data_IF_628416332098
#
_entry.id   IF_628416332098
#
_cell.length_a   1.000
_cell.length_b   1.000
_cell.length_c   1.000
_cell.angle_alpha   90.00
_cell.angle_beta   90.00
_cell.angle_gamma   90.00
#
_symmetry.space_group_name_H-M   'P 1'
#
loop_
_entity.id
_entity.type
_entity.pdbx_description
1 polymer ?
#
# COMPACT_ATOMS: atom_id res chain seq x y z
N UNK A 1 10.00 7.81 -6.14
CA UNK A 1 9.92 8.01 -4.39
C UNK A 1 11.61 8.84 -4.39
N UNK A 2 12.00 10.01 -4.05
CA UNK A 2 13.16 10.63 -3.37
C UNK A 2 13.93 9.66 -2.90
N UNK A 3 15.34 10.24 -3.14
CA UNK A 3 16.59 9.25 -2.36
C UNK A 3 16.28 9.89 -0.65
N UNK A 4 15.87 11.36 -0.14
CA UNK A 4 15.00 11.74 1.19
C UNK A 4 14.20 10.36 1.55
N UNK A 5 13.42 10.14 0.89
CA UNK A 5 12.50 9.46 1.38
C UNK A 5 12.89 8.12 1.14
N UNK A 6 13.79 7.09 0.77
CA UNK A 6 14.10 5.92 0.90
C UNK A 6 15.10 6.10 2.08
N UNK A 7 15.57 6.85 2.51
CA UNK A 7 16.56 6.81 3.86
C UNK A 7 15.98 7.04 4.56
N UNK A 8 14.28 7.88 4.80
CA UNK A 8 13.76 7.31 6.36
C UNK A 8 13.33 6.58 6.44
N UNK A 9 12.44 5.86 5.38
CA UNK A 9 12.43 4.67 5.75
C UNK A 9 13.39 3.20 6.23
N UNK A 10 13.25 2.63 6.97
CA UNK A 10 13.99 1.67 7.25
C UNK A 10 14.10 0.56 6.51
N UNK A 11 13.03 0.00 5.56
CA UNK A 11 12.72 -1.20 5.25
C UNK A 11 13.06 -0.61 3.45
N UNK A 12 12.68 0.28 3.28
CA UNK A 12 13.48 1.39 2.05
C UNK A 12 14.61 0.96 2.20
N UNK A 13 15.22 1.75 2.83
CA UNK A 13 16.51 1.90 3.46
C UNK A 13 17.55 0.76 3.17
N UNK A 14 16.99 -0.38 3.61
CA UNK A 14 17.69 -1.91 3.80
C UNK A 14 17.49 -2.56 2.08
N UNK A 15 16.20 -2.70 1.38
CA UNK A 15 16.33 -2.72 0.31
C UNK A 15 17.08 -1.82 -0.94
N UNK A 16 17.05 -1.08 -0.76
CA UNK A 16 17.88 -0.29 -1.70
C UNK A 16 19.68 -0.56 -1.37
N UNK A 17 19.63 -0.80 -0.14
CA UNK A 17 21.22 -1.04 0.33
C UNK A 17 21.53 -2.59 -0.38
N UNK A 18 21.09 -3.38 -0.70
CA UNK A 18 20.94 -4.79 -1.02
C UNK A 18 20.81 -4.95 -2.45
N UNK A 19 20.15 -3.60 -3.48
CA UNK A 19 20.17 -3.79 -4.69
C UNK A 19 21.41 -3.00 -5.05
N UNK A 20 21.65 -1.84 -4.48
CA UNK A 20 23.05 -0.82 -4.97
C UNK A 20 24.01 -2.01 -4.52
N UNK A 21 24.27 -2.83 -3.58
CA UNK A 21 24.93 -3.77 -3.19
C UNK A 21 25.30 -4.82 -4.71
N UNK A 22 24.23 -5.32 -5.15
CA UNK A 22 23.86 -6.45 -5.94
C UNK A 22 25.15 -5.92 -6.98
N UNK A 23 23.84 -4.49 -7.93
CA UNK A 23 24.85 -3.61 -8.60
C UNK A 23 25.89 -3.19 -8.92
N UNK A 24 26.83 -2.84 -7.71
CA UNK A 24 28.10 -3.26 -7.56
C UNK A 24 29.08 -4.37 -7.98
N UNK A 25 28.51 -5.67 -7.09
CA UNK A 25 29.03 -6.76 -7.37
C UNK A 25 28.92 -7.44 -9.08
N UNK A 26 27.56 -6.80 -9.45
CA UNK A 26 27.93 -7.18 -10.62
C UNK A 26 28.64 -5.93 -12.04
N UNK A 27 28.62 -5.01 -11.50
CA UNK A 27 29.69 -4.07 -12.33
C UNK A 27 31.24 -4.87 -12.07
N UNK A 28 31.77 -5.27 -10.80
CA UNK A 28 32.78 -5.99 -10.78
C UNK A 28 33.63 -7.24 -11.35
N UNK A 29 31.95 -8.09 -11.34
CA UNK A 29 31.65 -9.21 -12.10
C UNK A 29 32.04 -8.73 -13.74
N UNK A 30 31.23 -8.24 -14.25
CA UNK A 30 31.62 -7.39 -15.48
C UNK A 30 33.14 -7.80 -16.18
N UNK A 31 33.94 -6.99 -15.11
CA UNK A 31 35.63 -7.17 -15.56
C UNK A 31 36.54 -8.40 -15.43
N UNK A 32 35.55 -9.77 -14.86
CA UNK A 32 35.78 -10.70 -14.63
C UNK A 32 35.02 -11.84 -15.49
N UNK A 33 34.42 -11.55 -16.19
CA UNK A 33 33.59 -12.22 -17.26
C UNK A 33 34.68 -12.91 -18.36
N UNK A 34 34.64 -13.74 -18.46
CA UNK A 34 34.82 -14.39 -20.18
C UNK A 34 34.45 -13.54 -21.23
N UNK A 35 35.08 -13.54 -22.06
CA UNK A 35 35.21 -12.62 -23.71
C UNK A 35 33.94 -13.07 -24.09
N UNK A 36 33.16 -14.38 -23.89
CA UNK A 36 32.32 -15.38 -24.27
C UNK A 36 30.67 -15.26 -23.85
N UNK A 37 30.26 -14.45 -22.99
CA UNK A 37 29.28 -14.38 -22.11
C UNK A 37 28.75 -12.66 -22.80
N UNK A 38 28.06 -12.62 -23.35
CA UNK A 38 27.11 -11.36 -23.66
C UNK A 38 27.42 -9.97 -22.87
N UNK A 39 28.65 -9.44 -23.19
CA UNK A 39 29.30 -8.33 -22.22
C UNK A 39 28.25 -7.07 -21.63
N UNK A 40 27.24 -7.12 -22.31
CA UNK A 40 26.36 -6.12 -22.37
C UNK A 40 25.17 -6.53 -20.84
N UNK A 41 25.37 -7.63 -20.94
CA UNK A 41 24.18 -8.62 -20.29
C UNK A 41 24.42 -7.81 -18.06
N UNK A 42 25.53 -7.66 -17.80
CA UNK A 42 26.24 -7.77 -16.41
C UNK A 42 25.79 -6.12 -16.32
N UNK A 43 26.29 -5.63 -17.64
CA UNK A 43 26.06 -4.16 -17.27
C UNK A 43 24.34 -3.51 -17.32
N UNK A 44 23.45 -4.07 -18.33
CA UNK A 44 22.57 -3.66 -18.33
C UNK A 44 21.59 -4.18 -17.00
N UNK A 45 21.67 -5.22 -16.23
CA UNK A 45 21.37 -5.98 -15.39
C UNK A 45 21.67 -4.57 -13.97
N UNK A 46 23.28 -3.99 -13.85
CA UNK A 46 23.64 -3.64 -13.35
C UNK A 46 22.78 -2.18 -12.77
N UNK A 47 22.24 -1.66 -14.05
CA UNK A 47 21.81 -0.30 -14.05
C UNK A 47 20.20 -0.27 -13.94
N UNK A 48 19.95 -1.45 -14.07
CA UNK A 48 18.66 -1.61 -13.76
C UNK A 48 18.55 -1.80 -12.09
N UNK A 49 19.33 -2.63 -11.42
CA UNK A 49 19.16 -2.67 -9.78
C UNK A 49 19.86 -1.18 -9.52
N UNK A 50 20.30 0.10 -10.11
CA UNK A 50 21.14 0.91 -9.73
C UNK A 50 19.51 1.60 -9.63
N UNK A 51 18.50 1.27 -10.16
CA UNK A 51 17.39 2.56 -10.82
C UNK A 51 16.10 1.58 -9.96
N UNK A 52 16.14 0.33 -9.89
CA UNK A 52 15.11 -0.29 -8.92
C UNK A 52 14.45 0.57 -8.11
N UNK A 53 15.75 1.00 -6.65
CA UNK A 53 14.71 1.39 -5.37
C UNK A 53 14.42 2.82 -5.88
N UNK A 54 14.51 3.80 -6.78
CA UNK A 54 13.63 4.34 -7.31
C UNK A 54 12.28 4.28 -7.52
N UNK A 55 12.41 3.10 -8.40
CA UNK A 55 10.87 2.54 -8.91
C UNK A 55 9.72 1.62 -8.65
N UNK A 56 10.33 0.93 -7.20
CA UNK A 56 9.65 0.44 -5.89
C UNK A 56 8.75 1.56 -5.46
N UNK A 57 7.36 2.17 -6.20
CA UNK A 57 6.28 2.37 -5.03
C UNK A 57 5.96 1.03 -4.83
N UNK A 58 6.37 0.68 -4.11
CA UNK A 58 5.81 -0.28 -2.49
C UNK A 58 4.25 0.53 -1.85
N UNK A 59 3.48 0.25 -2.66
CA UNK A 59 2.24 0.39 -2.44
C UNK A 59 1.33 -0.39 -1.06
N UNK A 60 2.40 -0.71 -0.45
CA UNK A 60 1.87 -1.74 0.46
C UNK A 60 2.67 -0.96 1.66
N UNK A 61 3.09 0.22 1.61
CA UNK A 61 3.52 1.35 2.71
C UNK A 61 2.26 2.51 2.59
N UNK A 62 0.32 2.17 2.42
CA UNK A 62 0.11 3.77 2.73
C UNK A 62 0.42 4.28 4.55
N UNK A 63 1.57 4.61 4.68
CA UNK A 63 1.39 5.41 6.04
C UNK A 63 0.51 6.20 6.55
N UNK A 64 0.24 6.89 5.87
CA UNK A 64 -1.26 7.46 6.17
C UNK A 64 -2.47 7.08 5.50
N UNK A 65 -3.53 6.53 5.71
CA UNK A 65 -4.59 6.28 5.33
C UNK A 65 -5.14 6.98 4.15
N UNK A 66 -5.15 6.62 3.11
CA UNK A 66 -5.39 7.45 2.14
C UNK A 66 -7.27 8.37 2.69
N UNK A 67 -7.08 9.69 1.74
CA UNK A 67 -7.82 10.40 2.87
C UNK A 67 -9.36 10.39 1.76
N UNK A 68 -10.46 11.00 2.87
CA UNK A 68 -11.88 11.15 1.88
C UNK A 68 -12.61 12.21 2.12
N UNK A 69 -12.83 13.15 1.19
CA UNK A 69 -13.34 14.14 1.87
C UNK A 69 -15.10 14.09 1.56
N UNK A 70 -15.78 12.88 1.31
CA UNK A 70 -16.58 12.45 1.34
C UNK A 70 -16.90 11.24 1.31
N UNK A 71 -16.34 10.24 2.43
CA UNK A 71 -16.78 8.41 2.70
C UNK A 71 -18.11 7.77 2.12
N UNK A 72 -19.16 8.65 2.39
CA UNK A 72 -20.37 8.35 1.41
C UNK A 72 -20.57 7.75 0.28
N UNK A 73 -20.01 8.80 -0.47
CA UNK A 73 -19.95 8.92 -2.05
C UNK A 73 -19.01 7.58 -2.60
N UNK A 74 -18.07 7.40 -1.67
CA UNK A 74 -17.65 6.28 -2.36
C UNK A 74 -17.19 5.25 -1.45
N UNK A 75 -18.13 4.83 -0.49
CA UNK A 75 -18.71 3.78 0.36
C UNK A 75 -20.20 3.19 -0.67
N UNK A 76 -20.33 2.41 -1.61
CA UNK A 76 -21.32 1.88 -2.31
C UNK A 76 -21.08 0.04 -1.77
N UNK A 77 -22.72 -0.23 -1.91
CA UNK A 77 -22.63 -1.29 -1.58
C UNK A 77 -23.93 -1.80 -3.13
N UNK A 78 -23.29 -2.82 -3.61
CA UNK A 78 -23.76 -3.48 -4.73
C UNK A 78 -23.99 -5.01 -4.65
N UNK A 79 -25.09 -5.15 -4.34
CA UNK A 79 -25.29 -7.10 -4.23
C UNK A 79 -24.29 -7.28 -2.95
N UNK A 80 -23.62 -8.37 -3.08
CA UNK A 80 -22.41 -8.93 -2.07
C UNK A 80 -20.97 -8.19 -2.33
N UNK A 81 -20.77 -7.26 -2.94
CA UNK A 81 -19.64 -6.36 -3.17
C UNK A 81 -19.84 -5.16 -2.66
N UNK A 82 -18.92 -4.87 -1.71
CA UNK A 82 -18.62 -3.75 -0.57
C UNK A 82 -17.46 -2.83 -1.66
N UNK A 83 -17.93 -1.75 -2.31
CA UNK A 83 -16.87 -0.91 -3.04
C UNK A 83 -16.93 0.42 -2.45
N UNK A 84 -14.90 0.09 -2.38
CA UNK A 84 -14.58 1.24 -1.27
C UNK A 84 -13.64 1.77 -2.36
N UNK A 85 -13.93 3.07 -3.16
CA UNK A 85 -12.99 3.84 -3.72
C UNK A 85 -13.39 2.61 -4.93
N UNK A 86 -11.51 2.13 -5.44
CA UNK A 86 -11.11 1.87 -6.41
C UNK A 86 -11.23 0.17 -5.91
N UNK A 87 -11.63 -0.08 -4.87
CA UNK A 87 -10.99 -1.39 -4.30
C UNK A 87 -12.83 -2.15 -4.11
N UNK A 88 -12.74 -3.69 -4.71
CA UNK A 88 -13.84 -3.99 -4.38
C UNK A 88 -13.65 -5.44 -3.38
N UNK A 89 -14.79 -5.67 -2.29
CA UNK A 89 -14.82 -6.41 -1.25
C UNK A 89 -15.89 -6.93 -1.25
N UNK A 90 -15.48 -8.21 -1.23
CA UNK A 90 -16.51 -9.01 -1.16
C UNK A 90 -17.12 -9.35 0.58
N UNK A 91 -17.87 -9.12 0.87
CA UNK A 91 -19.04 -8.88 2.24
C UNK A 91 -18.39 -10.15 2.82
N UNK A 92 -18.18 -11.37 2.31
CA UNK A 92 -17.85 -12.97 2.93
C UNK A 92 -16.37 -12.69 3.48
N UNK A 93 -15.50 -11.86 2.85
CA UNK A 93 -14.15 -11.56 3.42
C UNK A 93 -13.96 -10.35 4.22
N UNK A 94 -15.00 -10.38 4.69
CA UNK A 94 -14.70 -8.37 5.30
C UNK A 94 -15.82 -8.82 6.39
N UNK A 95 -15.28 -9.70 7.81
CA UNK A 95 -16.21 -10.04 9.08
C UNK A 95 -15.93 -8.89 9.89
N UNK A 96 -14.93 -7.96 9.93
CA UNK A 96 -14.18 -7.00 10.75
C UNK A 96 -14.38 -5.73 10.08
N UNK A 97 -14.81 -4.66 10.93
CA UNK A 97 -14.34 -3.30 10.02
C UNK A 97 -13.93 -2.57 11.08
N UNK A 98 -13.01 -2.32 11.79
CA UNK A 98 -12.56 -0.75 12.48
C UNK A 98 -12.81 0.04 11.95
N UNK A 99 -13.29 0.82 13.07
CA UNK A 99 -14.04 2.37 12.54
C UNK A 99 -13.69 3.02 13.97
N UNK A 100 -12.98 3.87 14.04
CA UNK A 100 -12.50 5.27 14.67
C UNK A 100 -12.38 6.01 14.68
N UNK A 101 -12.49 7.25 15.41
CA UNK A 101 -11.38 7.94 15.63
C UNK A 101 -9.88 8.46 15.82
N UNK A 102 -9.27 8.77 14.56
CA UNK A 102 -8.31 9.24 14.67
C UNK A 102 -7.97 10.46 15.61
N UNK A 103 -8.05 11.54 15.19
CA UNK A 103 -7.70 12.86 15.86
C UNK A 103 -9.51 13.56 15.85
N UNK A 104 -9.18 15.18 16.12
CA UNK A 104 -10.52 15.72 16.56
C UNK A 104 -10.96 15.95 14.83
N UNK A 105 -10.09 16.18 14.33
CA UNK A 105 -10.39 16.48 12.77
C UNK A 105 -11.03 15.15 11.74
N UNK A 106 -10.42 13.93 12.21
CA UNK A 106 -10.09 12.67 11.10
C UNK A 106 -10.80 11.75 12.22
N UNK A 107 -11.19 10.90 11.22
CA UNK A 107 -11.14 9.32 12.06
C UNK A 107 -11.26 8.46 10.46
N UNK A 108 -10.99 7.20 11.00
CA UNK A 108 -10.56 6.09 10.10
C UNK A 108 -11.32 4.66 9.64
N UNK A 109 -11.36 3.77 9.08
CA UNK A 109 -11.64 3.22 8.30
C UNK A 109 -10.47 1.50 8.30
N UNK A 110 -10.52 1.07 8.98
CA UNK A 110 -9.49 -0.36 8.81
C UNK A 110 -10.25 -1.65 8.42
N UNK A 111 -9.82 -1.79 7.37
CA UNK A 111 -10.31 -3.25 6.68
C UNK A 111 -9.58 -4.23 7.27
N UNK A 112 -10.38 -5.87 7.12
CA UNK A 112 -9.14 -6.84 7.70
C UNK A 112 -8.24 -7.28 6.47
N UNK A 113 -7.46 -8.22 6.79
CA UNK A 113 -6.99 -8.16 5.25
C UNK A 113 -7.45 -9.18 4.70
N UNK A 114 -7.08 -8.19 2.80
CA UNK A 114 -7.49 -9.13 1.93
C UNK A 114 -6.40 -9.34 1.17
N UNK A 115 -6.75 -10.04 0.09
CA UNK A 115 -5.99 -10.45 -1.10
C UNK A 115 -5.07 -8.90 -1.57
N UNK A 116 -5.73 -7.85 -1.67
CA UNK A 116 -5.32 -6.96 -1.66
C UNK A 116 -4.28 -5.77 -0.88
N UNK A 117 -3.89 -6.79 0.44
CA UNK A 117 -3.49 -6.47 1.56
C UNK A 117 -4.09 -5.84 2.46
N UNK A 118 -4.23 -5.03 3.36
CA UNK A 118 -4.39 -4.37 4.41
C UNK A 118 -4.94 -2.45 3.79
N UNK A 119 -5.97 -2.35 3.92
CA UNK A 119 -6.79 -1.23 3.48
C UNK A 119 -6.83 -0.17 4.50
N UNK A 120 -6.36 0.54 4.60
CA UNK A 120 -6.67 1.72 5.47
C UNK A 120 -7.12 3.21 4.97
N UNK A 121 -8.16 3.63 5.46
CA UNK A 121 -8.81 5.01 5.05
C UNK A 121 -9.41 5.77 6.38
N UNK A 122 -9.03 7.48 5.81
CA UNK A 122 -9.37 8.15 6.60
C UNK A 122 -10.53 9.45 5.91
N UNK A 123 -11.08 9.92 6.98
CA UNK A 123 -12.27 10.90 6.40
C UNK A 123 -12.36 11.74 7.78
N UNK A 124 -13.22 13.07 7.09
CA UNK A 124 -13.69 13.86 8.42
C UNK A 124 -14.33 12.90 9.58
N UNK A 125 -13.87 13.54 10.66
CA UNK A 125 -14.71 12.76 11.95
C UNK A 125 -15.87 13.27 12.66
N UNK A 126 -16.44 14.48 11.43
CA UNK A 126 -17.74 14.55 11.07
C UNK A 126 -18.75 13.48 10.59
N UNK A 127 -18.17 12.79 10.42
CA UNK A 127 -18.86 12.34 9.33
C UNK A 127 -18.88 10.46 9.75
N UNK A 128 -18.09 10.18 10.61
CA UNK A 128 -17.95 8.72 11.89
C UNK A 128 -19.07 8.40 12.12
N UNK A 129 -20.44 8.77 12.75
CA UNK A 129 -21.54 8.74 13.06
C UNK A 129 -22.50 7.91 11.41
N UNK A 130 -22.37 8.61 10.37
CA UNK A 130 -23.38 8.28 9.11
C UNK A 130 -22.47 7.34 8.73
N UNK A 131 -20.53 6.77 8.96
CA UNK A 131 -20.71 5.85 8.14
C UNK A 131 -20.51 4.54 9.08
N UNK A 132 -20.71 4.87 10.64
CA UNK A 132 -21.10 3.94 11.17
C UNK A 132 -22.46 3.12 11.20
N UNK A 133 -23.34 3.92 11.13
CA UNK A 133 -24.87 4.23 10.70
C UNK A 133 -25.00 3.39 9.18
N UNK A 134 -24.14 3.36 8.19
CA UNK A 134 -24.29 2.63 6.48
C UNK A 134 -23.74 1.35 7.05
N UNK A 135 -22.38 0.66 7.76
CA UNK A 135 -22.42 -0.43 7.86
C UNK A 135 -23.12 -1.10 8.81
N UNK A 136 -23.69 -0.61 9.82
CA UNK A 136 -25.16 -0.88 10.45
C UNK A 136 -25.87 -1.27 9.67
N UNK A 137 -26.54 -0.50 8.63
CA UNK A 137 -28.22 -0.03 7.69
C UNK A 137 -27.86 -1.18 6.86
N UNK A 138 -26.74 -1.67 6.22
CA UNK A 138 -26.30 -1.68 4.74
C UNK A 138 -25.53 -3.52 4.82
N UNK A 139 -24.72 -3.44 6.08
CA UNK A 139 -23.89 -4.80 6.09
C UNK A 139 -23.86 -5.58 7.78
N UNK A 140 -25.28 -5.62 8.09
CA UNK A 140 -25.48 -5.78 9.34
C UNK A 140 -24.54 -7.13 10.22
N UNK A 141 -24.39 -7.90 9.27
CA UNK A 141 -23.28 -9.06 9.46
C UNK A 141 -21.67 -8.89 9.82
N UNK A 142 -21.57 -7.55 9.36
CA UNK A 142 -19.75 -7.23 9.87
C UNK A 142 -20.05 -6.47 11.35
N UNK A 143 -19.13 -7.08 12.14
CA UNK A 143 -18.40 -6.68 13.05
C UNK A 143 -18.21 -5.41 13.10
N UNK A 144 -18.54 -3.96 13.74
CA UNK A 144 -17.96 -2.70 13.64
C UNK A 144 -16.93 -3.15 14.86
N UNK A 145 -15.39 -2.59 15.13
CA UNK A 145 -14.64 -2.74 16.12
C UNK A 145 -14.40 -1.13 16.66
N UNK A 146 -14.88 -0.20 17.24
CA UNK A 146 -14.17 1.04 17.76
C UNK A 146 -13.75 0.82 18.96
#
# INVERSE_FOLDING_TARGET
MTFKEIMADTKAKRWACLSWSASLLLLVYFFYAEKDLLLFTPLIYSLLLAVLPFTNKNHTHQLFPEYFDDPLSQLRLEGEMLHVKQHQLTLANVNKVAIDQLDDTKAFIDFPYTMYGKLKFSFPAKELPAVKAFFQQHCPDIQIIS
#
